data_IF_786153647564
#
_entry.id   IF_786153647564
#
_cell.length_a   1.000
_cell.length_b   1.000
_cell.length_c   1.000
_cell.angle_alpha   90.00
_cell.angle_beta   90.00
_cell.angle_gamma   90.00
#
_symmetry.space_group_name_H-M   'P 1'
#
loop_
_entity.id
_entity.type
_entity.pdbx_description
1 polymer ?
#
# COMPACT_ATOMS: atom_id res chain seq x y z
N UNK A 1 13.06 -14.20 8.34
CA UNK A 1 12.54 -13.66 8.22
C UNK A 1 13.06 -12.22 8.18
N UNK A 2 13.79 -11.81 6.81
CA UNK A 2 14.32 -10.65 6.78
C UNK A 2 14.05 -9.13 6.32
N UNK A 3 14.24 -8.41 7.26
CA UNK A 3 13.12 -7.26 6.80
C UNK A 3 13.50 -6.34 5.44
N UNK A 4 14.71 -6.36 5.51
CA UNK A 4 15.36 -5.79 3.89
C UNK A 4 14.95 -6.77 2.48
N UNK A 5 14.09 -8.13 3.00
CA UNK A 5 13.80 -9.09 1.58
C UNK A 5 12.02 -8.80 1.37
N UNK A 6 11.62 -8.44 2.98
CA UNK A 6 10.44 -7.73 2.59
C UNK A 6 10.12 -6.15 2.12
N UNK A 7 11.05 -5.48 2.34
CA UNK A 7 11.25 -4.09 1.31
C UNK A 7 11.47 -4.25 -0.15
N UNK A 8 11.73 -5.32 -0.11
CA UNK A 8 12.29 -5.43 -1.52
C UNK A 8 10.95 -6.36 -2.90
N UNK A 9 10.49 -6.98 -1.81
CA UNK A 9 8.47 -7.15 -2.21
C UNK A 9 7.98 -6.19 -2.52
N UNK A 10 7.84 -5.14 -1.57
CA UNK A 10 7.33 -3.94 -1.31
C UNK A 10 7.50 -3.14 -2.56
N UNK A 11 8.77 -2.99 -3.08
CA UNK A 11 9.28 -2.54 -4.34
C UNK A 11 8.99 -2.68 -5.14
N UNK A 12 8.80 -4.34 -5.56
CA UNK A 12 8.73 -4.83 -6.31
C UNK A 12 6.86 -4.88 -7.24
N UNK A 13 6.48 -5.13 -6.07
CA UNK A 13 4.62 -4.49 -5.91
C UNK A 13 4.45 -3.59 -6.52
N UNK A 14 5.34 -2.05 -6.04
CA UNK A 14 5.37 -0.95 -6.25
C UNK A 14 5.72 -0.91 -7.66
N UNK A 15 6.63 -1.40 -8.13
CA UNK A 15 6.76 -1.56 -9.61
C UNK A 15 6.12 -1.93 -10.52
N UNK A 16 5.12 -3.05 -10.33
CA UNK A 16 4.03 -3.47 -10.69
C UNK A 16 2.63 -2.46 -10.78
N UNK A 17 2.33 -2.02 -10.08
CA UNK A 17 1.16 -0.71 -9.91
C UNK A 17 2.23 0.29 -10.52
N UNK A 18 2.99 0.48 -11.07
CA UNK A 18 3.77 1.98 -12.14
C UNK A 18 3.50 0.98 -13.13
N UNK A 19 3.51 -0.06 -13.51
CA UNK A 19 3.81 -0.46 -14.83
C UNK A 19 2.35 -0.77 -15.73
N UNK A 20 1.45 -1.41 -14.43
CA UNK A 20 -0.06 -1.64 -15.15
C UNK A 20 -0.50 -0.49 -14.90
N UNK A 21 -0.48 1.18 -14.06
CA UNK A 21 -1.07 2.33 -14.48
C UNK A 21 -0.50 2.88 -15.93
N UNK A 22 1.06 2.75 -15.84
CA UNK A 22 1.47 2.83 -17.46
C UNK A 22 0.94 2.47 -18.47
N UNK A 23 0.83 1.10 -18.50
CA UNK A 23 0.31 0.47 -19.96
C UNK A 23 -1.37 0.27 -19.85
N UNK A 24 -2.20 0.66 -18.91
CA UNK A 24 -3.59 0.91 -18.59
C UNK A 24 -3.96 2.21 -19.57
N UNK A 25 -5.16 1.54 -20.53
CA UNK A 25 -5.45 2.61 -21.32
C UNK A 25 -6.90 2.93 -20.81
N UNK A 26 -7.52 3.56 -19.73
CA UNK A 26 -8.71 3.76 -19.33
C UNK A 26 -9.39 5.30 -19.76
N UNK A 27 -8.64 5.73 -20.98
CA UNK A 27 -8.98 7.07 -20.75
C UNK A 27 -8.52 8.19 -20.21
N UNK A 28 -7.24 8.07 -19.58
CA UNK A 28 -7.32 9.06 -18.74
C UNK A 28 -6.15 9.76 -19.79
N UNK A 29 -6.45 11.61 -19.44
CA UNK A 29 -6.07 11.72 -19.79
C UNK A 29 -4.12 11.87 -19.82
N UNK A 30 -3.20 11.84 -21.02
CA UNK A 30 -2.06 11.65 -21.00
C UNK A 30 -1.02 12.70 -20.09
N UNK A 31 -1.27 13.73 -19.56
CA UNK A 31 -0.88 14.49 -19.34
C UNK A 31 -1.22 14.73 -17.70
N UNK A 32 -2.42 14.24 -17.26
CA UNK A 32 -2.54 13.73 -15.71
C UNK A 32 -2.14 12.02 -15.87
N UNK A 33 -1.89 11.49 -16.59
CA UNK A 33 -1.23 10.03 -16.32
C UNK A 33 0.60 10.22 -15.88
N UNK A 34 1.12 10.89 -17.18
CA UNK A 34 2.12 11.45 -16.68
C UNK A 34 2.62 12.32 -15.62
N UNK A 35 1.57 12.98 -15.04
CA UNK A 35 2.34 13.31 -13.67
C UNK A 35 1.83 12.27 -12.59
N UNK A 36 0.93 11.52 -12.81
CA UNK A 36 0.64 10.65 -11.67
C UNK A 36 2.56 10.01 -12.24
N UNK A 37 2.51 9.43 -12.99
CA UNK A 37 3.85 8.50 -13.46
C UNK A 37 4.69 9.18 -12.49
N UNK A 38 4.79 10.58 -12.71
CA UNK A 38 6.26 11.46 -12.21
C UNK A 38 5.86 11.43 -10.76
N UNK A 39 5.27 11.31 -9.90
CA UNK A 39 4.77 11.33 -8.75
C UNK A 39 5.21 10.03 -8.05
N UNK A 40 5.13 8.74 -8.79
CA UNK A 40 5.14 7.31 -8.79
C UNK A 40 6.53 7.36 -8.34
N UNK A 41 7.20 7.67 -10.19
CA UNK A 41 8.56 7.25 -9.86
C UNK A 41 9.53 8.19 -9.05
N UNK A 42 9.13 9.11 -8.38
CA UNK A 42 9.97 10.27 -6.95
C UNK A 42 9.67 9.21 -5.97
N UNK A 43 8.69 8.39 -5.94
CA UNK A 43 8.48 7.61 -4.43
C UNK A 43 9.08 6.70 -4.90
N UNK A 44 9.06 5.73 -5.86
CA UNK A 44 9.80 5.07 -6.40
C UNK A 44 11.51 4.96 -5.95
N UNK A 45 11.71 6.24 -6.53
CA UNK A 45 12.95 6.31 -6.08
C UNK A 45 14.00 6.73 -4.50
N UNK A 46 12.70 7.41 -4.13
CA UNK A 46 12.69 7.04 -2.84
C UNK A 46 13.09 5.82 -1.77
N UNK A 47 12.16 4.69 -2.00
CA UNK A 47 12.20 3.63 -1.77
C UNK A 47 13.48 2.84 -2.23
N UNK A 48 13.72 2.94 -3.58
CA UNK A 48 15.17 2.35 -3.73
C UNK A 48 15.94 2.91 -3.14
N UNK A 49 16.19 4.23 -2.97
CA UNK A 49 17.32 4.72 -2.80
C UNK A 49 17.34 4.41 -0.76
N UNK A 50 16.68 4.24 0.12
CA UNK A 50 16.22 3.52 1.16
C UNK A 50 16.92 2.34 1.61
N UNK A 51 16.38 1.27 0.47
CA UNK A 51 16.82 0.25 0.35
C UNK A 51 18.42 -0.19 -0.40
N UNK A 52 18.71 0.39 -0.93
CA UNK A 52 20.22 0.93 -1.31
C UNK A 52 21.39 1.05 -0.31
N UNK A 53 20.80 2.42 0.53
CA UNK A 53 21.63 2.91 1.25
C UNK A 53 21.52 2.53 2.85
N UNK A 54 20.13 1.97 3.40
CA UNK A 54 20.17 1.85 4.53
C UNK A 54 19.44 0.34 4.81
N UNK A 55 18.81 -0.86 4.00
CA UNK A 55 18.09 -1.92 4.10
C UNK A 55 18.52 -2.13 3.09
N UNK A 56 19.95 -2.80 2.47
CA UNK A 56 20.37 -3.25 1.48
C UNK A 56 20.06 -5.12 1.64
N UNK A 57 19.03 -5.83 0.96
CA UNK A 57 18.99 -6.95 0.75
C UNK A 57 20.30 -8.12 0.67
N UNK A 58 21.20 -7.57 -0.58
CA UNK A 58 22.17 -7.99 -0.72
C UNK A 58 23.74 -7.68 0.09
N UNK A 59 23.74 -7.28 1.40
CA UNK A 59 24.84 -7.28 1.63
C UNK A 59 25.16 -8.16 2.54
N UNK A 60 26.00 -8.98 2.32
CA UNK A 60 27.10 -9.99 2.34
C UNK A 60 27.62 -10.12 3.75
N UNK A 61 27.13 -10.97 4.55
CA UNK A 61 27.97 -10.93 6.27
C UNK A 61 29.68 -11.45 5.95
N UNK A 62 30.29 -10.74 6.78
CA UNK A 62 31.91 -11.54 6.69
C UNK A 62 31.55 -12.54 7.14
N UNK A 63 31.23 -13.32 7.99
CA UNK A 63 31.02 -14.39 8.78
C UNK A 63 29.65 -15.55 8.73
N UNK A 64 29.50 -15.44 7.20
CA UNK A 64 28.33 -16.75 6.27
C UNK A 64 28.55 -17.78 7.47
N UNK A 65 26.99 -18.05 8.20
CA UNK A 65 26.87 -19.46 8.47
C UNK A 65 27.12 -20.86 7.40
N UNK A 66 27.16 -21.71 7.67
CA UNK A 66 27.24 -23.10 6.69
C UNK A 66 25.64 -22.93 5.95
N UNK A 67 24.80 -22.83 7.05
CA UNK A 67 23.34 -23.25 6.66
C UNK A 67 22.82 -22.21 7.39
N UNK A 68 21.71 -21.95 6.66
CA UNK A 68 20.38 -21.42 7.26
C UNK A 68 19.79 -22.04 8.83
N UNK A 69 19.78 -20.71 9.18
CA UNK A 69 18.90 -21.37 10.43
C UNK A 69 17.26 -21.67 10.51
N UNK A 70 16.61 -22.03 8.45
CA UNK A 70 15.44 -22.39 8.53
C UNK A 70 14.59 -21.23 9.18
N UNK A 71 13.13 -21.49 9.00
CA UNK A 71 11.93 -20.71 9.07
C UNK A 71 11.36 -21.33 11.00
N UNK A 72 10.82 -20.53 11.74
CA UNK A 72 10.52 -21.00 13.09
C UNK A 72 9.31 -21.61 12.49
N UNK A 73 8.76 -22.51 13.14
CA UNK A 73 7.62 -23.43 12.98
C UNK A 73 6.00 -22.52 12.83
N UNK A 74 5.94 -21.71 13.66
CA UNK A 74 4.84 -21.26 14.36
C UNK A 74 4.86 -20.15 12.64
N UNK A 75 5.78 -19.86 12.24
CA UNK A 75 5.77 -18.64 10.94
C UNK A 75 5.44 -19.86 9.78
N UNK A 76 5.38 -21.06 9.88
CA UNK A 76 5.37 -22.06 8.44
C UNK A 76 3.87 -22.20 7.91
N UNK A 77 3.32 -20.96 8.01
CA UNK A 77 2.06 -21.01 7.72
C UNK A 77 0.96 -20.75 6.57
N UNK A 78 0.19 -20.80 5.66
CA UNK A 78 0.34 -20.36 4.81
C UNK A 78 -0.93 -19.31 4.79
N UNK A 79 -1.65 -19.44 6.19
CA UNK A 79 -2.48 -17.80 5.99
C UNK A 79 -1.46 -16.25 6.33
N UNK A 80 -0.07 -16.72 7.46
CA UNK A 80 1.63 -15.87 7.09
C UNK A 80 1.58 -16.05 5.73
N UNK A 81 1.79 -16.91 5.57
CA UNK A 81 3.11 -16.23 4.07
C UNK A 81 2.20 -15.52 3.37
N UNK A 82 0.90 -15.56 2.97
CA UNK A 82 -0.22 -15.05 2.01
C UNK A 82 -0.21 -13.50 2.45
N UNK A 83 -0.50 -13.26 3.88
CA UNK A 83 -1.06 -11.97 4.59
C UNK A 83 0.20 -10.66 4.49
N UNK A 84 1.32 -10.86 4.32
CA UNK A 84 2.39 -9.67 3.74
C UNK A 84 1.95 -9.28 2.82
N UNK A 85 2.11 -10.09 1.78
CA UNK A 85 1.77 -10.24 0.18
C UNK A 85 0.54 -8.83 0.31
N UNK A 86 -0.29 -9.34 0.91
CA UNK A 86 -1.93 -8.68 0.41
C UNK A 86 -1.62 -7.37 1.41
N UNK A 87 -1.20 -7.34 2.19
CA UNK A 87 -0.62 -5.76 3.03
C UNK A 87 0.26 -5.18 2.18
N UNK A 88 1.26 -5.67 1.67
CA UNK A 88 1.68 -4.99 0.95
C UNK A 88 1.13 -4.17 -1.05
N UNK A 89 0.39 -5.64 -1.28
CA UNK A 89 -0.63 -5.02 -2.32
C UNK A 89 -1.81 -3.73 -1.87
N UNK A 90 -2.53 -3.55 -0.54
CA UNK A 90 -2.73 -2.72 0.07
C UNK A 90 -2.22 -1.08 0.33
N UNK A 91 -1.03 -1.20 1.48
CA UNK A 91 -0.31 0.00 1.64
C UNK A 91 0.04 0.48 -0.11
N UNK A 92 0.96 0.08 -0.72
CA UNK A 92 1.65 0.41 -2.11
C UNK A 92 0.08 0.93 -3.18
N UNK A 93 -0.89 0.05 -2.92
CA UNK A 93 -2.08 0.39 -3.82
C UNK A 93 -2.16 1.81 -3.48
N UNK A 94 -2.69 1.91 -2.15
CA UNK A 94 -2.75 3.84 -1.55
C UNK A 94 -1.89 4.67 -2.30
N UNK A 95 -0.75 4.66 -2.48
CA UNK A 95 0.19 5.74 -3.15
C UNK A 95 -0.12 5.78 -4.82
N UNK A 96 -0.94 5.15 -5.47
CA UNK A 96 -2.04 5.77 -6.51
C UNK A 96 -2.81 6.51 -6.26
N UNK A 97 -3.49 6.59 -5.46
CA UNK A 97 -5.19 7.53 -4.85
C UNK A 97 -4.16 8.70 -4.60
N UNK A 98 -2.61 8.59 -3.09
CA UNK A 98 -2.08 9.58 -3.22
C UNK A 98 -1.66 10.22 -4.90
N UNK A 99 -0.81 9.78 -5.58
CA UNK A 99 -0.45 10.31 -7.07
C UNK A 99 -1.42 10.96 -7.59
N UNK A 100 -2.60 10.45 -7.97
CA UNK A 100 -4.09 10.87 -8.07
C UNK A 100 -4.39 12.53 -7.79
N UNK A 101 -3.99 12.27 -6.03
CA UNK A 101 -4.39 13.85 -5.52
C UNK A 101 -3.28 14.91 -6.10
N UNK A 102 -2.53 14.52 -5.62
CA UNK A 102 -0.77 15.22 -6.26
C UNK A 102 -1.14 15.81 -7.80
N UNK A 103 -1.15 14.92 -8.61
CA UNK A 103 -1.47 15.69 -10.10
C UNK A 103 -2.80 15.95 -10.13
N UNK A 104 -3.77 16.22 -9.62
CA UNK A 104 -5.13 16.50 -9.71
C UNK A 104 -5.01 18.46 -8.87
N UNK A 105 -4.02 18.29 -7.72
CA UNK A 105 -4.10 19.48 -7.44
C UNK A 105 -2.86 20.53 -8.04
N UNK A 106 -1.63 20.06 -8.85
CA UNK A 106 -1.02 20.62 -9.47
C UNK A 106 -1.95 20.79 -11.13
N UNK A 107 -2.91 20.29 -11.00
CA UNK A 107 -3.76 20.28 -12.45
C UNK A 107 -4.58 21.32 -12.18
N UNK A 108 -4.77 21.70 -10.88
CA UNK A 108 -6.43 22.03 -11.21
C UNK A 108 -7.87 21.66 -11.02
N UNK A 109 -7.43 20.05 -11.35
CA UNK A 109 -8.49 19.45 -12.13
C UNK A 109 -8.87 18.54 -11.23
N UNK A 110 -9.74 18.68 -10.17
CA UNK A 110 -10.52 17.24 -9.53
C UNK A 110 -12.10 17.41 -9.72
N UNK A 111 -12.24 16.77 -10.61
CA UNK A 111 -13.71 16.79 -11.31
C UNK A 111 -13.88 14.99 -11.21
N UNK A 112 -15.72 15.04 -11.93
CA UNK A 112 -16.11 13.92 -11.67
C UNK A 112 -15.15 12.66 -12.25
N UNK A 113 -14.50 12.93 -13.39
CA UNK A 113 -13.76 12.05 -14.30
C UNK A 113 -12.42 11.51 -13.24
N UNK A 114 -11.99 12.38 -13.09
CA UNK A 114 -10.64 11.97 -12.18
C UNK A 114 -10.70 11.26 -10.85
N UNK A 115 -12.41 11.21 -10.38
CA UNK A 115 -12.76 10.61 -8.95
C UNK A 115 -13.05 9.34 -9.58
N UNK A 116 -13.70 8.92 -10.95
CA UNK A 116 -13.92 7.63 -11.58
C UNK A 116 -12.55 6.96 -11.68
N UNK A 117 -11.49 7.68 -12.16
CA UNK A 117 -10.41 6.98 -12.70
C UNK A 117 -9.55 6.69 -11.38
N UNK A 118 -9.32 7.08 -10.59
CA UNK A 118 -8.56 6.59 -9.43
C UNK A 118 -9.65 5.52 -8.13
N UNK A 119 -11.06 5.49 -8.55
CA UNK A 119 -11.94 4.82 -7.61
C UNK A 119 -11.16 3.37 -7.81
N UNK A 120 -11.01 2.81 -9.01
CA UNK A 120 -10.75 0.93 -9.00
C UNK A 120 -9.41 0.93 -8.19
N UNK A 121 -8.64 1.99 -7.76
CA UNK A 121 -7.10 1.56 -7.55
C UNK A 121 -7.19 1.80 -5.95
N UNK A 122 -7.93 2.59 -5.84
CA UNK A 122 -8.99 2.84 -3.94
C UNK A 122 -9.56 1.28 -3.48
N UNK A 123 -10.03 0.65 -4.76
CA UNK A 123 -10.86 -0.51 -4.75
C UNK A 123 -10.01 -1.64 -4.42
N UNK A 124 -9.02 -1.60 -5.17
CA UNK A 124 -8.55 -2.82 -5.30
C UNK A 124 -7.32 -2.59 -4.30
N UNK A 125 -6.88 -1.83 -3.76
CA UNK A 125 -5.97 -1.32 -2.87
C UNK A 125 -6.76 -1.65 -1.08
N UNK A 126 -8.34 -1.15 -1.32
CA UNK A 126 -8.69 -1.42 0.27
C UNK A 126 -8.95 -3.33 0.47
N UNK A 127 -9.60 -3.75 -1.04
CA UNK A 127 -9.90 -5.31 -0.96
C UNK A 127 -8.58 -5.79 -0.49
N UNK A 128 -7.56 -5.80 -0.56
CA UNK A 128 -5.95 -6.23 -0.69
C UNK A 128 -5.78 -6.15 0.55
N UNK A 129 -5.91 -4.69 1.50
CA UNK A 129 -5.76 -4.58 2.84
C UNK A 129 -6.63 -5.20 3.81
N UNK A 130 -8.35 -5.48 3.26
CA UNK A 130 -9.19 -6.20 3.80
C UNK A 130 -8.53 -7.51 3.87
N UNK A 131 -8.43 -8.21 3.05
CA UNK A 131 -7.49 -9.88 3.14
C UNK A 131 -6.58 -10.07 3.92
N UNK A 132 -5.59 -8.90 3.90
CA UNK A 132 -4.33 -9.06 4.57
C UNK A 132 -5.00 -9.08 5.67
N UNK A 133 -5.85 -7.97 6.66
CA UNK A 133 -5.64 -7.89 7.44
C UNK A 133 -6.33 -9.03 8.18
N UNK A 134 -7.84 -9.61 7.45
CA UNK A 134 -8.26 -10.94 7.62
C UNK A 134 -7.50 -12.00 8.38
N UNK A 135 -6.44 -12.36 6.88
CA UNK A 135 -5.43 -13.57 7.10
C UNK A 135 -4.83 -13.09 8.49
N UNK A 136 -4.35 -12.21 9.20
CA UNK A 136 -3.50 -12.20 9.52
C UNK A 136 -4.00 -12.23 11.12
N UNK A 137 -5.41 -11.68 11.54
CA UNK A 137 -6.44 -11.86 12.15
C UNK A 137 -6.46 -13.02 12.40
N UNK A 138 -6.77 -13.83 11.02
CA UNK A 138 -7.25 -15.10 11.38
C UNK A 138 -5.89 -16.38 11.88
N UNK A 139 -4.48 -15.97 11.05
CA UNK A 139 -2.94 -16.56 11.71
C UNK A 139 -3.41 -16.48 13.22
N UNK A 140 -3.12 -15.18 13.43
CA UNK A 140 -2.93 -14.79 15.26
C UNK A 140 -4.35 -15.51 15.77
N UNK A 141 -5.30 -16.06 15.38
CA UNK A 141 -5.94 -16.40 16.87
C UNK A 141 -5.96 -18.06 16.62
N UNK A 142 -5.72 -18.91 15.65
CA UNK A 142 -4.73 -20.35 15.77
C UNK A 142 -4.04 -20.52 16.43
N UNK A 143 -2.36 -19.77 15.75
CA UNK A 143 -1.49 -20.08 16.40
C UNK A 143 -0.44 -19.34 17.26
N UNK A 144 -1.05 -18.67 17.55
CA UNK A 144 -0.78 -17.41 18.61
C UNK A 144 -1.26 -17.94 19.93
N UNK A 145 -2.21 -18.20 20.20
CA UNK A 145 -3.18 -19.19 20.97
C UNK A 145 -3.97 -17.53 21.67
N UNK A 146 -4.21 -16.17 21.24
CA UNK A 146 -4.34 -15.46 22.23
C UNK A 146 -5.82 -15.63 22.56
N UNK A 147 -6.54 -16.08 21.71
CA UNK A 147 -8.04 -16.51 22.38
C UNK A 147 -8.79 -15.18 21.78
N UNK A 148 -8.31 -14.79 20.70
CA UNK A 148 -9.07 -13.43 20.12
C UNK A 148 -8.86 -13.04 18.48
N UNK A 149 -9.26 -11.98 17.50
CA UNK A 149 -8.94 -11.75 16.74
C UNK A 149 -8.49 -10.72 16.36
N UNK A 150 -8.50 -9.81 17.66
CA UNK A 150 -8.15 -8.13 17.47
C UNK A 150 -7.42 -8.02 18.69
N UNK A 151 -6.60 -7.62 19.17
CA UNK A 151 -5.57 -6.94 20.29
C UNK A 151 -5.36 -5.55 20.51
N UNK A 152 -5.50 -5.15 19.48
CA UNK A 152 -4.98 -3.40 19.40
C UNK A 152 -3.56 -3.34 19.95
N UNK A 153 -2.72 -4.05 19.04
CA UNK A 153 -1.46 -3.72 19.44
C UNK A 153 -0.60 -2.72 18.31
N UNK A 154 0.18 -2.67 18.26
CA UNK A 154 0.74 -1.34 17.43
C UNK A 154 0.79 -1.79 15.57
N UNK A 155 1.42 -2.99 15.53
CA UNK A 155 1.28 -3.71 14.18
C UNK A 155 -0.22 -3.75 13.67
N UNK A 156 -1.23 -4.56 14.30
CA UNK A 156 -2.42 -4.50 13.92
C UNK A 156 -3.03 -3.06 13.32
N UNK A 157 -2.76 -1.90 14.80
CA UNK A 157 -3.27 -0.59 14.14
C UNK A 157 -2.72 0.35 13.23
N UNK A 158 -1.46 -0.25 12.92
CA UNK A 158 -0.99 0.47 11.42
C UNK A 158 -1.42 -0.18 10.10
N UNK A 159 -1.81 -1.15 10.03
CA UNK A 159 -2.88 -1.71 9.05
C UNK A 159 -4.43 -0.87 9.07
N UNK A 160 -5.51 -0.98 10.28
CA UNK A 160 -6.16 -0.70 10.26
C UNK A 160 -6.45 1.28 9.79
N UNK A 161 -5.32 1.48 10.67
CA UNK A 161 -5.54 2.96 10.46
C UNK A 161 -5.75 3.48 9.01
N UNK A 162 -5.18 3.00 7.88
CA UNK A 162 -4.82 3.28 6.36
C UNK A 162 -6.10 2.95 5.78
N UNK A 163 -6.94 1.19 6.83
CA UNK A 163 -7.75 0.84 6.21
C UNK A 163 -9.39 1.38 6.29
N UNK A 164 -9.20 2.16 7.47
CA UNK A 164 -10.70 3.08 7.73
C UNK A 164 -10.10 4.74 7.05
N UNK A 165 -9.10 5.32 6.71
CA UNK A 165 -9.03 5.99 5.75
C UNK A 165 -9.27 6.07 4.45
N UNK A 166 -9.15 4.65 3.92
CA UNK A 166 -9.34 4.26 2.46
C UNK A 166 -10.46 3.84 2.20
N UNK A 167 -11.15 3.58 3.25
CA UNK A 167 -12.64 3.51 3.60
C UNK A 167 -13.11 4.81 3.53
N UNK A 168 -13.26 5.78 3.91
CA UNK A 168 -13.16 7.17 3.76
C UNK A 168 -13.62 7.41 2.44
N UNK A 169 -11.79 7.46 1.90
CA UNK A 169 -11.57 7.71 0.59
C UNK A 169 -12.96 6.97 -0.12
N UNK A 170 -13.24 5.86 -0.50
CA UNK A 170 -13.48 5.28 -1.26
C UNK A 170 -15.22 6.00 -1.38
N UNK A 171 -15.81 5.85 -0.29
CA UNK A 171 -17.07 6.54 -0.23
C UNK A 171 -17.11 8.29 -0.29
N UNK A 172 -16.22 9.32 -0.36
CA UNK A 172 -15.93 10.35 -0.98
C UNK A 172 -15.37 10.03 -2.62
N UNK A 173 -14.63 9.53 -2.64
CA UNK A 173 -14.65 9.28 -4.06
C UNK A 173 -16.18 8.84 -4.91
N UNK A 174 -16.81 8.40 -4.80
CA UNK A 174 -18.26 7.58 -4.98
C UNK A 174 -19.44 9.33 -4.99
N UNK A 175 -18.98 9.79 -4.22
CA UNK A 175 -19.48 11.42 -3.94
C UNK A 175 -19.50 12.47 -4.87
N UNK A 176 -17.76 12.53 -5.48
CA UNK A 176 -17.05 12.90 -6.04
C UNK A 176 -17.72 12.63 -7.52
N UNK A 177 -17.63 11.58 -7.87
CA UNK A 177 -17.93 10.73 -9.17
C UNK A 177 -19.74 11.06 -9.63
N UNK A 178 -20.00 10.79 -8.35
CA UNK A 178 -21.65 11.31 -8.51
C UNK A 178 -22.76 12.30 -8.22
N UNK A 179 -21.99 13.19 -7.54
CA UNK A 179 -22.65 14.13 -7.31
C UNK A 179 -21.84 15.56 -7.62
N UNK A 180 -20.47 15.42 -7.68
CA UNK A 180 -18.98 16.68 -7.99
C UNK A 180 -19.11 17.69 -6.66
N UNK A 181 -19.08 16.74 -4.98
CA UNK A 181 -19.33 17.09 -4.36
C UNK A 181 -18.40 16.56 -3.62
N UNK A 182 -17.50 17.31 -1.95
CA UNK A 182 -16.59 16.89 -1.53
C UNK A 182 -15.67 16.29 -2.07
N UNK A 183 -14.81 17.42 -3.00
CA UNK A 183 -13.77 17.23 -3.91
C UNK A 183 -12.06 17.51 -2.86
N UNK A 184 -12.26 18.09 -2.22
CA UNK A 184 -11.52 18.64 -1.20
C UNK A 184 -11.14 17.74 0.00
N UNK A 185 -12.18 17.14 0.50
CA UNK A 185 -12.13 16.23 1.52
C UNK A 185 -11.73 14.80 0.82
N UNK A 186 -11.62 14.43 -0.46
CA UNK A 186 -11.50 13.15 -1.19
C UNK A 186 -9.99 13.57 -1.80
N UNK A 187 -9.41 14.39 -2.18
CA UNK A 187 -7.70 15.06 -2.19
C UNK A 187 -7.21 14.89 -0.73
N UNK A 188 -7.72 14.97 0.39
CA UNK A 188 -7.22 15.45 1.55
C UNK A 188 -7.37 13.75 2.07
N UNK A 189 -8.07 12.83 2.15
CA UNK A 189 -7.99 11.52 2.68
C UNK A 189 -7.24 10.47 1.38
N UNK A 190 -7.31 11.31 0.32
CA UNK A 190 -6.08 10.15 -0.45
C UNK A 190 -4.60 10.44 0.49
N UNK A 191 -4.64 11.56 0.33
CA UNK A 191 -3.06 12.06 0.72
C UNK A 191 -3.06 11.66 2.44
N UNK A 192 -4.04 11.56 3.17
CA UNK A 192 -3.87 10.26 4.43
C UNK A 192 -3.75 9.31 4.66
N UNK A 193 -4.36 8.71 3.97
CA UNK A 193 -4.84 7.41 3.50
C UNK A 193 -3.06 6.63 3.33
N UNK A 194 -2.38 7.35 2.20
CA UNK A 194 -0.63 6.92 2.12
C UNK A 194 0.15 7.50 3.05
N UNK A 195 -0.45 8.44 3.74
CA UNK A 195 0.51 8.88 4.88
C UNK A 195 0.37 8.28 6.04
N UNK A 196 -0.45 7.38 6.20
CA UNK A 196 -0.86 6.27 7.59
C UNK A 196 -0.24 5.09 6.93
N UNK A 197 0.09 4.91 5.67
CA UNK A 197 0.47 3.42 5.46
C UNK A 197 1.92 3.98 5.37
N UNK A 198 2.33 4.86 5.18
CA UNK A 198 4.21 5.15 5.69
C UNK A 198 4.21 5.26 7.12
N UNK A 199 3.59 5.79 7.72
CA UNK A 199 4.02 5.85 9.53
C UNK A 199 3.61 4.31 9.69
N UNK A 200 3.11 3.39 9.42
CA UNK A 200 2.79 2.37 9.90
C UNK A 200 4.03 1.24 9.52
N UNK A 201 4.81 2.02 8.52
CA UNK A 201 6.26 1.14 8.10
C UNK A 201 7.41 1.49 9.08
N UNK A 202 7.25 2.50 9.83
CA UNK A 202 8.24 2.67 10.94
C UNK A 202 7.25 1.95 12.44
N UNK A 203 6.69 1.33 12.57
CA UNK A 203 5.98 0.75 13.78
C UNK A 203 6.30 -0.72 13.57
#
# INVERSE_FOLDING_TARGET
RNHEGSLLICILIFMIYVSVMALSDRGIPTRLKARILAVKGMISSGFLAFSLFTSNPFARLADAPMDGKGLNPILQDLGLAIHPPMLYLGYVGLSIAFAFAVAGLISGDVDRLWAKWMRPWIMAAWCALTLGIALGSWWAYYELGWGGWWFWDPVENASLMPWLAATALLHSAIVVEKRGHLKSWTVLLAILAFSLSLVGTFI
#
